data_IF_527171325590
#
_entry.id   IF_527171325590
#
_cell.length_a   1.000
_cell.length_b   1.000
_cell.length_c   1.000
_cell.angle_alpha   90.00
_cell.angle_beta   90.00
_cell.angle_gamma   90.00
#
_symmetry.space_group_name_H-M   'P 1'
#
loop_
_entity.id
_entity.type
_entity.pdbx_description
1 polymer ?
#
# COMPACT_ATOMS: atom_id res chain seq x y z
N UNK A 1 -12.88 -14.71 26.68
CA UNK A 1 -12.81 -13.47 26.86
C UNK A 1 -12.12 -12.79 25.95
N UNK A 2 -12.61 -11.55 25.67
CA UNK A 2 -11.77 -11.10 24.79
C UNK A 2 -10.46 -9.80 25.85
N UNK A 3 -9.27 -10.03 25.48
CA UNK A 3 -8.65 -9.41 26.47
C UNK A 3 -8.51 -7.88 25.85
N UNK A 4 -8.89 -7.40 27.31
CA UNK A 4 -9.10 -5.70 26.66
C UNK A 4 -7.95 -4.70 26.23
N UNK A 5 -6.80 -5.45 26.08
CA UNK A 5 -5.79 -5.02 24.88
C UNK A 5 -6.46 -4.98 23.92
N UNK A 6 -6.91 -5.83 22.97
CA UNK A 6 -7.84 -5.75 21.66
C UNK A 6 -8.81 -4.61 21.14
N UNK A 7 -9.59 -4.50 22.13
CA UNK A 7 -10.46 -3.11 22.17
C UNK A 7 -10.02 -1.74 22.33
N UNK A 8 -8.98 -1.47 23.02
CA UNK A 8 -8.94 -0.23 23.40
C UNK A 8 -7.69 0.72 22.04
N UNK A 9 -7.70 1.28 21.70
CA UNK A 9 -6.34 2.22 20.79
C UNK A 9 -5.64 1.91 21.46
N UNK A 10 -4.39 1.73 20.55
CA UNK A 10 -2.99 2.06 21.03
C UNK A 10 -2.67 3.78 21.05
N UNK A 11 -1.45 3.81 21.88
CA UNK A 11 -1.25 5.88 21.95
C UNK A 11 -0.73 5.93 20.13
N UNK A 12 -0.23 5.22 19.35
CA UNK A 12 -0.46 6.08 18.32
C UNK A 12 -1.65 5.95 17.49
N UNK A 13 -2.37 4.71 17.54
CA UNK A 13 -3.62 4.87 17.40
C UNK A 13 -4.31 6.13 17.35
N UNK A 14 -4.48 6.30 18.85
CA UNK A 14 -5.00 7.57 19.37
C UNK A 14 -4.81 9.09 18.94
N UNK A 15 -3.27 9.13 18.32
CA UNK A 15 -2.97 9.92 17.73
C UNK A 15 -3.01 10.35 16.45
N UNK A 16 -3.21 9.12 16.21
CA UNK A 16 -3.57 9.28 13.86
C UNK A 16 -5.41 9.09 13.97
N UNK A 17 -6.18 9.19 15.12
CA UNK A 17 -7.69 9.43 15.15
C UNK A 17 -7.57 11.37 15.71
N UNK A 18 -6.86 11.55 16.03
CA UNK A 18 -6.74 13.06 16.28
C UNK A 18 -6.40 13.67 15.28
N UNK A 19 -5.21 13.33 14.53
CA UNK A 19 -5.38 13.75 12.88
C UNK A 19 -5.97 13.50 11.94
N UNK A 20 -6.36 12.70 11.67
CA UNK A 20 -7.68 12.31 10.74
C UNK A 20 -8.61 12.83 11.14
N UNK A 21 -8.85 13.69 12.01
CA UNK A 21 -10.40 14.68 11.77
C UNK A 21 -10.36 15.77 11.64
N UNK A 22 -9.05 16.45 10.91
CA UNK A 22 -8.69 17.56 10.62
C UNK A 22 -8.57 17.61 8.57
N UNK A 23 -8.63 17.07 8.39
CA UNK A 23 -9.32 16.67 6.54
C UNK A 23 -9.98 15.64 6.13
N UNK A 24 -11.00 15.56 6.48
CA UNK A 24 -11.85 15.24 5.25
C UNK A 24 -12.47 16.49 4.14
N UNK A 25 -11.97 17.56 4.38
CA UNK A 25 -12.02 18.80 3.61
C UNK A 25 -11.04 18.10 2.33
N UNK A 26 -9.74 17.62 2.61
CA UNK A 26 -8.84 17.69 1.65
C UNK A 26 -9.17 16.18 0.65
N UNK A 27 -9.87 15.31 1.32
CA UNK A 27 -10.65 14.67 0.38
C UNK A 27 -11.30 14.97 -0.87
N UNK A 28 -12.39 15.60 -0.51
CA UNK A 28 -13.25 16.57 -1.24
C UNK A 28 -12.82 17.15 -2.68
N UNK A 29 -11.87 18.12 -1.87
CA UNK A 29 -10.83 18.92 -2.92
C UNK A 29 -10.31 17.60 -4.17
N UNK A 30 -9.52 16.71 -3.76
CA UNK A 30 -8.58 15.84 -4.43
C UNK A 30 -9.84 15.54 -5.31
N UNK A 31 -11.23 14.52 -4.95
CA UNK A 31 -12.35 14.37 -6.05
C UNK A 31 -12.74 15.28 -6.55
N UNK A 32 -12.94 16.10 -6.78
CA UNK A 32 -13.30 17.95 -7.51
C UNK A 32 -11.93 17.60 -8.44
N UNK A 33 -10.66 17.73 -8.39
CA UNK A 33 -9.84 18.00 -8.63
C UNK A 33 -10.04 16.84 -10.12
N UNK A 34 -10.00 15.54 -10.10
CA UNK A 34 -9.42 14.21 -10.65
C UNK A 34 -10.72 13.84 -11.36
N UNK A 35 -12.09 14.51 -10.80
CA UNK A 35 -13.24 14.02 -11.84
C UNK A 35 -13.69 14.23 -13.09
N UNK A 36 -12.48 15.08 -13.77
CA UNK A 36 -12.92 15.45 -15.24
C UNK A 36 -11.57 14.52 -16.04
N UNK A 37 -10.77 14.05 -15.38
CA UNK A 37 -9.93 13.27 -15.92
C UNK A 37 -10.56 12.24 -16.49
N UNK A 38 -9.75 11.57 -18.00
CA UNK A 38 -10.50 10.79 -19.22
C UNK A 38 -9.80 9.58 -18.47
N UNK A 39 -9.92 8.23 -18.03
CA UNK A 39 -9.70 7.03 -17.55
C UNK A 39 -8.80 6.44 -18.80
N UNK A 40 -7.56 5.96 -18.00
CA UNK A 40 -6.60 5.42 -18.95
C UNK A 40 -7.45 3.92 -19.18
N UNK A 41 -7.59 3.38 -20.73
CA UNK A 41 -8.09 2.24 -21.00
C UNK A 41 -7.28 1.15 -21.22
N UNK A 42 -6.18 1.38 -21.24
CA UNK A 42 -5.15 0.37 -21.39
C UNK A 42 -4.89 0.01 -19.82
N UNK A 43 -4.66 0.62 -18.76
CA UNK A 43 -4.98 0.14 -17.77
C UNK A 43 -5.75 -0.25 -17.21
N UNK A 44 -6.98 0.04 -17.53
CA UNK A 44 -7.96 -0.38 -17.18
C UNK A 44 -8.44 -2.17 -17.83
N UNK A 45 -7.91 -2.30 -18.88
CA UNK A 45 -7.82 -3.73 -19.79
C UNK A 45 -6.99 -4.66 -18.56
N UNK A 46 -6.28 -4.22 -18.63
CA UNK A 46 -5.41 -5.11 -17.06
C UNK A 46 -5.44 -5.31 -15.96
N UNK A 47 -6.58 -4.76 -15.55
CA UNK A 47 -7.00 -4.49 -13.80
C UNK A 47 -8.47 -5.12 -13.80
N UNK A 48 -9.30 -4.89 -14.97
CA UNK A 48 -10.85 -4.69 -14.56
C UNK A 48 -11.22 -5.87 -14.31
N UNK A 49 -10.94 -6.81 -14.55
CA UNK A 49 -11.51 -8.31 -14.12
C UNK A 49 -11.16 -8.89 -12.83
N UNK A 50 -11.62 -9.29 -12.28
CA UNK A 50 -11.10 -10.59 -10.80
C UNK A 50 -9.82 -10.97 -11.20
N UNK A 51 -9.08 -11.40 -10.23
CA UNK A 51 -7.99 -12.49 -10.13
C UNK A 51 -8.29 -14.14 -10.61
N UNK A 52 -7.80 -14.63 -11.22
CA UNK A 52 -8.59 -16.03 -10.71
C UNK A 52 -7.88 -17.29 -9.87
N UNK A 53 -6.39 -16.49 -9.50
CA UNK A 53 -5.57 -17.76 -8.86
C UNK A 53 -4.23 -16.72 -8.62
N UNK A 54 -3.21 -17.46 -7.75
CA UNK A 54 -1.99 -16.59 -7.20
C UNK A 54 -1.34 -16.36 -8.59
N UNK A 55 -1.21 -17.22 -9.93
CA UNK A 55 -0.47 -17.14 -10.66
C UNK A 55 -0.95 -15.84 -11.89
N UNK A 56 -2.14 -15.95 -11.53
CA UNK A 56 -3.17 -15.13 -12.25
C UNK A 56 -2.52 -13.83 -11.97
N UNK A 57 -2.58 -13.47 -10.30
CA UNK A 57 -2.34 -12.53 -9.52
C UNK A 57 -0.08 -11.85 -9.82
N UNK A 58 0.35 -12.54 -10.27
CA UNK A 58 1.63 -13.02 -10.18
C UNK A 58 1.83 -11.88 -11.86
N UNK A 59 1.41 -12.45 -12.63
CA UNK A 59 1.24 -12.09 -14.02
C UNK A 59 0.98 -10.80 -14.08
N UNK A 60 -0.35 -10.26 -13.98
CA UNK A 60 -0.96 -9.63 -14.22
C UNK A 60 -0.57 -7.91 -13.11
N UNK A 61 0.03 -8.15 -12.33
CA UNK A 61 0.47 -7.30 -10.80
C UNK A 61 1.47 -6.85 -12.10
N UNK A 62 2.75 -7.82 -12.56
CA UNK A 62 3.77 -7.73 -12.92
C UNK A 62 3.51 -6.73 -14.45
N UNK A 63 2.47 -6.79 -14.81
CA UNK A 63 2.39 -6.18 -16.38
C UNK A 63 1.81 -5.02 -16.09
N UNK A 64 1.02 -4.36 -15.10
CA UNK A 64 0.24 -3.77 -14.86
C UNK A 64 1.45 -2.52 -14.09
N UNK A 65 2.39 -3.05 -13.44
CA UNK A 65 3.70 -2.70 -12.82
C UNK A 65 4.74 -1.90 -14.12
N UNK A 66 5.22 -3.09 -14.96
CA UNK A 66 5.69 -2.41 -16.28
C UNK A 66 5.14 -1.15 -16.87
N UNK A 67 3.18 -1.87 -17.06
CA UNK A 67 3.10 -0.63 -17.71
C UNK A 67 3.15 0.96 -17.22
N UNK A 68 3.23 0.94 -15.72
CA UNK A 68 2.68 2.37 -15.36
C UNK A 68 4.23 3.31 -15.00
N UNK A 69 5.21 2.19 -14.86
CA UNK A 69 6.77 2.23 -15.00
C UNK A 69 7.15 3.28 -16.62
N UNK A 70 6.65 2.19 -17.48
CA UNK A 70 7.26 2.98 -18.56
C UNK A 70 6.43 4.30 -18.97
N UNK A 71 5.35 4.86 -18.08
CA UNK A 71 4.60 5.67 -18.80
C UNK A 71 5.38 6.83 -16.97
N UNK A 72 6.00 6.35 -16.75
CA UNK A 72 6.62 7.22 -15.14
C UNK A 72 6.11 7.49 -14.48
N UNK A 73 4.91 6.86 -14.51
CA UNK A 73 3.31 6.99 -13.56
C UNK A 73 3.99 6.54 -12.06
N UNK A 74 3.81 7.43 -10.50
CA UNK A 74 4.27 7.54 -9.51
C UNK A 74 3.52 6.07 -8.75
N UNK A 75 2.22 5.83 -9.08
CA UNK A 75 1.14 4.98 -8.90
C UNK A 75 2.06 3.31 -8.84
N UNK A 76 2.90 3.28 -9.54
CA UNK A 76 3.91 2.59 -9.78
C UNK A 76 4.78 2.13 -8.50
N UNK A 77 5.21 3.10 -7.70
CA UNK A 77 6.03 2.72 -6.79
C UNK A 77 5.62 1.88 -5.57
N UNK A 78 4.42 2.25 -5.10
CA UNK A 78 3.91 0.63 -4.18
C UNK A 78 3.88 -0.40 -4.84
N UNK A 79 3.30 -0.54 -5.98
CA UNK A 79 3.24 -1.49 -6.95
C UNK A 79 4.67 -2.40 -7.25
N UNK A 80 5.38 -1.60 -7.46
CA UNK A 80 7.20 -2.16 -7.57
C UNK A 80 7.04 -3.31 -6.29
N UNK A 81 7.16 -2.59 -5.26
CA UNK A 81 7.14 -2.98 -3.74
C UNK A 81 6.27 -4.47 -3.57
N UNK A 82 5.18 -4.21 -3.85
CA UNK A 82 4.02 -5.07 -3.78
C UNK A 82 4.68 -6.61 -4.56
N UNK A 83 4.61 -5.99 -5.76
CA UNK A 83 4.83 -7.07 -7.16
C UNK A 83 5.94 -7.60 -6.31
N UNK A 84 7.15 -7.52 -5.99
CA UNK A 84 8.29 -8.44 -5.42
C UNK A 84 7.63 -9.16 -3.95
N UNK A 85 7.25 -9.03 -3.61
CA UNK A 85 6.35 -9.31 -2.15
C UNK A 85 5.39 -10.51 -2.36
N UNK A 86 4.43 -10.28 -3.27
CA UNK A 86 3.62 -11.08 -3.95
C UNK A 86 4.27 -12.43 -4.73
N UNK A 87 5.18 -12.43 -5.22
CA UNK A 87 6.34 -13.05 -6.06
C UNK A 87 6.85 -14.23 -4.69
N UNK A 88 6.91 -13.32 -3.42
CA UNK A 88 7.65 -14.12 -2.49
C UNK A 88 6.92 -15.50 -1.62
N UNK A 89 5.91 -14.24 -1.28
CA UNK A 89 4.72 -15.24 -1.04
C UNK A 89 4.36 -16.54 -2.09
N UNK A 90 4.22 -16.52 -3.27
CA UNK A 90 3.82 -17.28 -3.87
C UNK A 90 4.75 -18.28 -3.47
N UNK A 91 6.14 -17.82 -4.08
CA UNK A 91 6.96 -18.78 -3.89
C UNK A 91 6.91 -19.87 -2.78
N UNK A 92 7.08 -19.23 -1.35
CA UNK A 92 6.50 -20.09 -0.40
C UNK A 92 5.58 -20.78 -0.32
N UNK A 93 4.63 -20.77 -0.96
CA UNK A 93 3.31 -21.36 -0.99
C UNK A 93 3.03 -22.39 -1.80
N UNK A 94 4.07 -22.66 -2.79
CA UNK A 94 4.43 -23.10 -3.85
C UNK A 94 5.60 -24.09 -3.06
N UNK A 95 6.52 -23.66 -2.24
CA UNK A 95 7.70 -24.43 -1.10
C UNK A 95 7.12 -25.32 -0.21
N UNK A 96 4.99 -25.15 -0.01
CA UNK A 96 4.65 -25.88 1.03
C UNK A 96 5.02 -25.18 2.16
N UNK A 97 5.62 -24.30 2.67
CA UNK A 97 5.73 -23.18 3.65
C UNK A 97 4.55 -22.87 4.73
N UNK A 98 3.23 -22.98 4.62
CA UNK A 98 2.27 -22.82 4.76
C UNK A 98 1.55 -23.68 5.62
N UNK A 99 1.13 -24.11 6.95
CA UNK A 99 0.05 -24.96 7.28
C UNK A 99 -1.07 -25.50 6.45
N UNK A 100 -1.82 -24.56 6.27
CA UNK A 100 -3.44 -24.22 5.26
C UNK A 100 -2.75 -23.38 4.09
N UNK A 101 -2.06 -24.21 2.87
CA UNK A 101 -1.78 -23.42 1.97
C UNK A 101 -3.04 -23.08 1.09
N UNK A 102 -4.08 -23.54 0.80
CA UNK A 102 -5.31 -22.83 0.23
C UNK A 102 -5.81 -21.53 0.90
N UNK A 103 -6.02 -21.44 2.07
CA UNK A 103 -5.96 -20.71 2.92
C UNK A 103 -5.22 -19.33 2.28
N UNK A 104 -3.59 -19.60 2.58
CA UNK A 104 -2.84 -19.02 2.01
C UNK A 104 -2.41 -18.31 0.71
N UNK A 105 -3.33 -18.93 0.23
CA UNK A 105 -3.44 -18.75 -1.66
C UNK A 105 -4.72 -17.92 -1.50
N UNK A 106 -5.69 -18.19 -1.22
CA UNK A 106 -6.81 -17.32 -1.07
C UNK A 106 -6.90 -16.01 -0.21
N UNK A 107 -5.99 -15.96 0.75
CA UNK A 107 -5.89 -14.79 1.29
C UNK A 107 -4.86 -14.04 0.58
N UNK A 108 -4.12 -14.52 -0.47
CA UNK A 108 -2.71 -13.52 -1.32
C UNK A 108 -4.35 -13.01 -2.48
N UNK A 109 -4.88 -13.86 -3.17
CA UNK A 109 -5.62 -13.41 -3.92
C UNK A 109 -6.70 -12.57 -3.58
N UNK A 110 -7.42 -12.61 -2.15
CA UNK A 110 -8.41 -11.68 -2.00
C UNK A 110 -7.78 -10.08 -1.66
N UNK A 111 -6.56 -10.20 -0.91
CA UNK A 111 -5.69 -9.07 -0.75
C UNK A 111 -5.60 -8.17 -2.12
N UNK A 112 -4.92 -8.96 -2.95
CA UNK A 112 -5.09 -8.28 -4.28
C UNK A 112 -6.08 -7.98 -4.99
N UNK A 113 -6.94 -8.35 -4.79
CA UNK A 113 -8.58 -8.29 -5.24
C UNK A 113 -8.84 -6.62 -4.67
N UNK A 114 -8.42 -6.57 -3.55
CA UNK A 114 -9.25 -5.57 -2.50
C UNK A 114 -7.68 -4.13 -3.24
N UNK A 115 -6.46 -4.25 -3.77
CA UNK A 115 -5.77 -3.10 -4.47
C UNK A 115 -6.48 -3.06 -5.78
N UNK A 116 -6.95 -4.07 -6.31
CA UNK A 116 -7.19 -3.97 -8.21
C UNK A 116 -8.15 -3.26 -7.68
N UNK A 117 -9.72 -3.09 -6.93
CA UNK A 117 -10.83 -2.63 -6.91
C UNK A 117 -10.41 -1.28 -6.59
N UNK A 118 -9.58 -0.76 -5.71
CA UNK A 118 -8.96 0.46 -5.45
C UNK A 118 -8.26 1.63 -6.58
N UNK A 119 -7.42 0.39 -7.42
CA UNK A 119 -6.95 0.76 -8.88
C UNK A 119 -8.14 1.03 -9.40
N UNK A 120 -8.95 0.69 -9.93
CA UNK A 120 -10.38 0.38 -10.90
C UNK A 120 -10.82 1.32 -10.51
N UNK A 121 -11.39 1.67 -9.19
CA UNK A 121 -11.82 3.22 -8.98
C UNK A 121 -11.46 4.18 -8.74
N UNK A 122 -9.99 4.64 -8.41
CA UNK A 122 -9.77 5.66 -8.79
C UNK A 122 -9.54 5.73 -10.50
N UNK A 123 -8.86 5.03 -11.34
CA UNK A 123 -8.95 5.46 -12.35
C UNK A 123 -10.65 5.78 -13.38
N UNK A 124 -11.45 4.70 -12.96
CA UNK A 124 -13.19 5.22 -13.29
C UNK A 124 -13.62 6.33 -12.38
N UNK A 125 -12.70 6.99 -11.68
CA UNK A 125 -13.32 7.95 -10.95
C UNK A 125 -14.59 7.92 -10.28
N UNK A 126 -14.67 6.47 -9.61
CA UNK A 126 -15.67 6.52 -8.89
C UNK A 126 -15.49 6.41 -7.57
N UNK A 127 -15.50 7.61 -7.01
CA UNK A 127 -14.56 7.68 -5.57
C UNK A 127 -15.52 7.40 -4.47
N UNK A 128 -16.75 7.57 -4.82
CA UNK A 128 -17.79 7.01 -3.90
C UNK A 128 -17.31 5.85 -3.27
N UNK A 129 -16.51 4.80 -4.60
CA UNK A 129 -16.22 3.00 -3.86
C UNK A 129 -15.29 3.46 -3.66
N UNK A 130 -13.73 4.29 -3.49
CA UNK A 130 -12.86 4.47 -3.18
C UNK A 130 -12.27 4.48 -1.91
N UNK A 131 -11.98 4.04 -1.03
CA UNK A 131 -11.22 3.82 0.60
C UNK A 131 -10.28 5.03 0.29
N UNK A 132 -10.78 5.86 1.34
CA UNK A 132 -10.14 7.51 1.73
C UNK A 132 -8.57 6.63 1.79
N UNK A 133 -7.58 6.02 2.13
CA UNK A 133 -6.32 6.13 2.40
C UNK A 133 -5.42 5.76 0.96
N UNK A 134 -6.77 4.89 0.06
CA UNK A 134 -6.28 4.99 -1.60
C UNK A 134 -5.89 5.95 -2.25
N UNK A 135 -7.49 6.70 -1.71
CA UNK A 135 -7.37 7.91 -2.61
C UNK A 135 -6.39 9.15 -2.30
N UNK A 136 -5.88 8.73 -0.95
CA UNK A 136 -5.01 9.68 -0.64
C UNK A 136 -3.32 9.18 -1.33
N UNK A 137 -2.98 7.84 -1.26
CA UNK A 137 -2.14 7.61 -2.03
C UNK A 137 -1.95 8.01 -3.50
N UNK A 138 -3.15 7.25 -3.84
CA UNK A 138 -3.48 7.95 -5.63
C UNK A 138 -2.90 9.55 -5.83
N UNK A 139 -3.72 10.19 -5.23
CA UNK A 139 -3.51 11.64 -5.49
C UNK A 139 -2.45 11.96 -5.29
N UNK A 140 -1.52 11.71 -4.33
CA UNK A 140 0.01 12.11 -3.99
C UNK A 140 0.80 11.54 -5.44
N UNK A 141 0.45 10.30 -5.25
CA UNK A 141 1.10 9.67 -6.67
C UNK A 141 1.10 10.90 -7.92
N UNK A 142 0.09 10.77 -8.24
CA UNK A 142 -0.64 10.93 -9.47
C UNK A 142 -0.36 12.69 -9.50
N UNK A 143 -0.01 13.95 -8.57
CA UNK A 143 0.32 14.59 -8.46
C UNK A 143 2.09 14.86 -8.58
N UNK A 144 2.32 14.00 -7.79
CA UNK A 144 3.65 13.93 -7.70
C UNK A 144 4.57 14.60 -6.60
N UNK A 145 3.81 15.27 -5.51
CA UNK A 145 4.17 16.26 -4.72
C UNK A 145 4.83 15.54 -3.71
N UNK A 146 5.14 14.55 -3.59
CA UNK A 146 5.41 13.32 -2.66
C UNK A 146 7.38 13.03 -2.88
N UNK A 147 7.97 12.67 -2.21
CA UNK A 147 8.86 11.59 -2.47
C UNK A 147 8.74 10.15 -2.47
N UNK A 148 9.11 9.47 -3.12
CA UNK A 148 9.07 8.44 -3.85
C UNK A 148 9.42 7.51 -2.92
N UNK A 149 9.71 7.37 -1.26
CA UNK A 149 9.90 6.43 -0.39
C UNK A 149 8.07 7.01 0.62
N UNK A 150 7.83 8.62 0.31
CA UNK A 150 6.42 8.42 0.91
C UNK A 150 5.05 8.51 -0.15
N UNK A 151 5.23 7.94 -1.42
CA UNK A 151 4.39 6.73 -2.39
C UNK A 151 4.38 5.38 -2.04
N UNK A 152 5.49 4.76 -1.76
CA UNK A 152 5.69 3.45 -1.09
C UNK A 152 5.05 3.60 0.24
N UNK A 153 5.13 4.36 1.01
CA UNK A 153 4.63 4.17 2.51
C UNK A 153 2.92 4.52 2.81
N UNK A 154 2.72 5.34 1.66
CA UNK A 154 1.33 5.36 1.48
C UNK A 154 0.56 4.49 1.06
N UNK A 155 0.85 3.95 0.17
CA UNK A 155 0.06 2.27 -0.68
C UNK A 155 0.47 1.41 0.43
N UNK A 156 1.60 1.07 1.02
CA UNK A 156 1.55 0.52 2.07
C UNK A 156 0.67 0.29 3.36
N UNK A 157 0.16 1.47 4.05
CA UNK A 157 -0.59 1.87 5.12
C UNK A 157 -2.09 1.60 4.29
N UNK A 158 -2.18 2.11 3.25
CA UNK A 158 -3.75 1.71 2.61
C UNK A 158 -3.65 0.15 2.20
N UNK A 159 -2.56 -0.57 1.97
CA UNK A 159 -2.83 -1.81 1.85
C UNK A 159 -2.96 -2.61 2.80
N UNK A 160 -2.24 -2.35 3.97
CA UNK A 160 -1.76 -3.33 5.20
C UNK A 160 -3.16 -2.72 6.31
N UNK A 161 -2.86 -1.07 6.42
CA UNK A 161 -4.06 -0.98 7.49
C UNK A 161 -5.36 -1.21 6.95
N UNK A 162 -5.71 -0.78 6.04
CA UNK A 162 -7.59 -1.02 5.33
C UNK A 162 -7.59 -2.61 4.62
N UNK A 163 -6.97 -2.97 3.46
CA UNK A 163 -7.53 -3.81 2.75
C UNK A 163 -7.21 -4.95 3.45
N UNK A 164 -6.10 -5.03 4.91
CA UNK A 164 -6.12 -6.72 5.25
C UNK A 164 -6.82 -6.68 5.95
N UNK A 165 -7.34 -5.70 6.94
CA UNK A 165 -8.30 -6.22 7.66
C UNK A 165 -9.62 -6.74 7.22
N UNK A 166 -10.27 -5.97 6.40
CA UNK A 166 -11.16 -7.01 5.48
C UNK A 166 -11.17 -8.11 4.57
N UNK A 167 -9.77 -7.62 4.31
CA UNK A 167 -9.70 -9.24 3.42
C UNK A 167 -9.48 -10.68 4.53
N UNK A 168 -8.75 -10.97 5.62
CA UNK A 168 -9.20 -11.66 6.53
C UNK A 168 -10.48 -11.83 6.82
N UNK A 169 -11.34 -11.16 7.00
CA UNK A 169 -12.80 -11.58 6.91
C UNK A 169 -13.12 -12.32 6.02
N UNK A 170 -13.36 -11.69 4.42
CA UNK A 170 -13.57 -12.45 3.55
C UNK A 170 -13.08 -13.88 3.22
N UNK A 171 -11.55 -14.32 3.58
CA UNK A 171 -11.20 -15.54 3.20
C UNK A 171 -11.14 -16.32 4.87
N UNK A 172 -11.95 -15.63 5.95
CA UNK A 172 -12.67 -16.40 6.96
C UNK A 172 -11.36 -16.79 7.94
N UNK A 173 -11.59 -16.24 9.06
CA UNK A 173 -10.38 -16.48 10.30
C UNK A 173 -10.96 -17.63 11.60
N UNK A 174 -11.96 -18.07 11.02
CA UNK A 174 -12.76 -19.38 11.68
C UNK A 174 -12.97 -20.42 10.58
N UNK A 175 -13.47 -21.64 11.09
CA UNK A 175 -12.47 -22.07 12.15
C UNK A 175 -11.26 -22.05 11.85
N UNK A 176 -10.22 -22.93 13.39
CA UNK A 176 -8.61 -23.49 13.34
C UNK A 176 -8.44 -21.66 13.04
N UNK A 177 -8.83 -20.86 13.85
CA UNK A 177 -8.28 -19.24 14.13
C UNK A 177 -6.61 -19.28 14.27
N UNK A 178 -6.21 -20.58 15.07
CA UNK A 178 -5.19 -20.60 15.56
C UNK A 178 -3.83 -21.07 14.52
N UNK A 179 -4.48 -22.12 13.48
CA UNK A 179 -3.46 -22.46 12.21
C UNK A 179 -3.31 -21.29 11.28
N UNK A 180 -4.79 -20.31 10.97
CA UNK A 180 -4.99 -19.34 10.73
C UNK A 180 -3.69 -18.61 10.58
N UNK A 181 -3.74 -18.10 12.51
CA UNK A 181 -2.61 -16.71 12.72
C UNK A 181 -1.00 -17.09 12.50
N UNK A 182 -0.87 -18.50 12.68
CA UNK A 182 0.33 -19.33 12.48
C UNK A 182 0.99 -19.15 11.07
N UNK A 183 -0.19 -18.71 10.33
CA UNK A 183 0.27 -19.30 8.77
C UNK A 183 0.40 -17.09 8.34
N UNK A 184 -0.61 -16.34 9.03
CA UNK A 184 -0.03 -14.97 8.68
C UNK A 184 0.78 -14.34 9.31
N UNK A 185 1.34 -15.29 10.42
CA UNK A 185 2.51 -14.74 11.05
C UNK A 185 3.61 -15.36 10.09
N UNK A 186 3.54 -16.72 9.55
CA UNK A 186 4.52 -16.91 8.60
C UNK A 186 5.10 -16.01 7.18
N UNK A 187 3.86 -15.27 6.78
CA UNK A 187 3.21 -14.15 6.06
C UNK A 187 4.76 -13.13 6.50
N UNK A 188 4.23 -12.54 7.30
CA UNK A 188 4.83 -11.52 8.75
C UNK A 188 6.56 -11.83 8.60
N UNK A 189 6.48 -13.11 8.56
CA UNK A 189 8.53 -13.41 8.76
C UNK A 189 9.08 -13.68 7.41
N UNK A 190 8.12 -13.86 6.08
CA UNK A 190 8.35 -13.55 4.90
C UNK A 190 8.75 -12.22 4.14
N UNK A 191 8.09 -11.57 4.58
CA UNK A 191 7.93 -10.18 4.71
C UNK A 191 8.98 -9.04 5.27
N UNK A 192 8.99 -9.50 6.41
CA UNK A 192 10.26 -9.05 7.37
C UNK A 192 11.79 -8.99 6.77
N UNK A 193 12.04 -10.32 5.97
CA UNK A 193 12.91 -10.92 5.28
C UNK A 193 13.31 -9.65 4.12
N UNK A 194 12.42 -9.48 3.58
CA UNK A 194 12.20 -8.75 2.22
C UNK A 194 12.12 -7.00 2.46
N UNK A 195 12.33 -6.75 3.84
CA UNK A 195 12.34 -5.06 3.64
C UNK A 195 13.57 -4.75 3.24
N UNK A 196 14.60 -5.38 3.18
CA UNK A 196 16.00 -4.76 2.60
C UNK A 196 15.62 -5.09 1.26
N UNK A 197 14.87 -6.29 0.72
CA UNK A 197 14.87 -6.55 -0.80
C UNK A 197 13.92 -5.35 -1.18
N UNK A 198 13.26 -5.02 -0.67
CA UNK A 198 11.99 -3.70 -0.82
C UNK A 198 12.56 -2.50 -1.16
N UNK A 199 13.40 -1.96 -0.24
CA UNK A 199 14.32 -0.78 -0.64
C UNK A 199 15.30 -1.27 -1.44
N UNK A 200 15.93 -2.07 -1.92
CA UNK A 200 16.68 -2.20 -2.94
C UNK A 200 16.14 -2.43 -4.33
N UNK A 201 14.70 -3.11 -4.33
CA UNK A 201 13.79 -2.92 -5.07
C UNK A 201 13.54 -1.72 -5.73
N UNK A 202 13.41 -0.43 -4.83
CA UNK A 202 12.93 0.73 -5.19
C UNK A 202 13.96 1.27 -5.80
N UNK A 203 15.23 0.98 -4.81
CA UNK A 203 16.61 1.08 -5.86
C UNK A 203 17.23 1.15 -7.66
N UNK A 204 16.54 -0.56 -7.39
CA UNK A 204 16.83 -0.84 -8.71
C UNK A 204 15.96 -0.43 -9.59
N UNK A 205 14.87 -0.39 -9.38
CA UNK A 205 13.34 0.22 -10.48
C UNK A 205 13.97 1.68 -10.42
N UNK A 206 13.92 2.57 -9.21
CA UNK A 206 14.24 4.03 -9.37
C UNK A 206 15.35 5.23 -9.46
N UNK A 207 16.62 4.01 -9.25
CA UNK A 207 18.23 4.56 -9.28
C UNK A 207 18.40 4.43 -10.52
N UNK A 208 18.29 3.06 -11.22
CA UNK A 208 17.99 2.98 -12.64
C UNK A 208 16.80 3.30 -13.43
N UNK A 209 15.68 4.20 -12.47
CA UNK A 209 15.01 5.10 -13.43
C UNK A 209 15.05 6.58 -13.14
N UNK A 210 16.50 6.99 -12.58
CA UNK A 210 16.77 8.71 -12.55
C UNK A 210 16.59 9.11 -11.74
N UNK A 211 17.01 8.44 -9.86
CA UNK A 211 16.86 9.56 -8.94
C UNK A 211 18.33 9.22 -8.39
N UNK A 212 19.48 10.18 -8.16
CA UNK A 212 20.21 10.80 -7.83
C UNK A 212 20.07 10.60 -6.08
N UNK A 213 20.72 9.81 -5.40
CA UNK A 213 20.61 10.13 -4.35
C UNK A 213 19.48 9.48 -3.14
N UNK A 214 18.66 8.43 -3.79
CA UNK A 214 17.86 7.59 -3.33
C UNK A 214 18.17 7.15 -1.94
N UNK A 215 19.23 6.09 -2.05
CA UNK A 215 19.97 5.98 -0.85
C UNK A 215 20.02 6.29 0.65
N UNK A 216 20.32 8.06 0.19
CA UNK A 216 19.65 8.92 1.51
C UNK A 216 18.52 9.38 1.31
N UNK A 217 17.93 9.66 0.40
CA UNK A 217 16.26 9.28 0.92
C UNK A 217 15.46 8.51 1.48
N UNK A 218 16.59 7.13 1.64
CA UNK A 218 15.59 6.17 2.23
C UNK A 218 16.33 6.19 3.48
N UNK A 219 17.35 6.73 3.75
CA UNK A 219 18.04 6.75 5.74
C UNK A 219 16.71 7.60 6.74
N UNK A 220 16.01 8.08 6.27
CA UNK A 220 14.95 8.17 7.82
C UNK A 220 14.61 6.87 8.38
N UNK A 221 14.57 6.22 8.18
CA UNK A 221 13.78 4.97 8.79
C UNK A 221 14.29 3.64 8.69
N UNK A 222 15.43 3.63 9.85
CA UNK A 222 15.96 2.08 10.66
C UNK A 222 15.19 0.90 9.95
N UNK A 223 15.75 0.23 9.40
CA UNK A 223 14.90 -0.97 8.79
C UNK A 223 13.92 -1.78 9.95
N UNK A 224 14.59 -1.51 11.13
CA UNK A 224 13.89 -2.33 12.21
C UNK A 224 12.53 -1.12 12.69
N UNK A 225 12.75 0.17 12.15
CA UNK A 225 11.51 0.77 12.42
C UNK A 225 10.46 0.39 11.69
N UNK A 226 10.91 0.16 10.66
CA UNK A 226 10.19 0.03 8.89
C UNK A 226 9.60 -1.73 9.61
N UNK A 227 10.19 -2.50 9.58
CA UNK A 227 10.43 -4.07 10.68
C UNK A 227 8.69 -3.81 11.10
N UNK A 228 9.19 -3.48 12.42
CA UNK A 228 8.45 -2.87 13.82
C UNK A 228 7.00 -1.85 13.33
N UNK A 229 6.80 -1.20 12.23
CA UNK A 229 5.42 -0.79 12.00
C UNK A 229 5.06 -1.65 11.07
N UNK A 230 5.54 -2.36 10.50
CA UNK A 230 5.17 -3.25 9.57
C UNK A 230 4.08 -4.23 10.19
N UNK A 231 5.13 -5.07 11.61
CA UNK A 231 3.99 -5.58 12.34
C UNK A 231 3.08 -5.37 13.12
N UNK A 232 3.52 -4.06 13.49
CA UNK A 232 2.37 -3.95 14.72
C UNK A 232 1.19 -3.30 13.39
N UNK A 233 1.43 -2.81 12.21
CA UNK A 233 0.10 -2.38 11.26
C UNK A 233 -0.53 -3.94 10.95
N UNK A 234 0.00 -4.86 10.67
CA UNK A 234 -0.57 -6.26 10.61
C UNK A 234 -0.86 -7.00 11.62
N UNK A 235 -0.57 -6.36 12.67
CA UNK A 235 -1.13 -7.24 14.02
C UNK A 235 -2.84 -6.60 14.41
N UNK A 236 -2.91 -4.92 14.07
CA UNK A 236 -3.80 -4.10 13.67
C UNK A 236 -5.12 -4.42 12.84
N UNK A 237 -4.58 -5.00 11.94
CA UNK A 237 -5.67 -5.91 11.13
C UNK A 237 -6.11 -7.05 11.54
N UNK A 238 -5.11 -8.32 11.54
CA UNK A 238 -5.74 -9.26 12.55
C UNK A 238 -6.17 -9.11 13.53
N UNK A 239 -6.51 -8.29 14.57
CA UNK A 239 -7.26 -7.67 15.81
C UNK A 239 -8.53 -7.49 15.04
N UNK A 240 -8.65 -6.52 14.26
CA UNK A 240 -10.13 -5.83 13.57
C UNK A 240 -10.41 -7.08 13.24
N UNK A 241 -10.13 -8.00 12.30
CA UNK A 241 -10.91 -9.12 11.47
C UNK A 241 -11.48 -9.78 13.02
N UNK A 242 -10.34 -10.38 14.09
CA UNK A 242 -10.81 -10.60 15.05
C UNK A 242 -12.06 -9.76 15.76
N UNK A 243 -11.76 -8.95 15.79
CA UNK A 243 -13.28 -8.29 16.71
C UNK A 243 -14.12 -8.19 15.29
N UNK A 244 -14.57 -7.85 14.18
CA UNK A 244 -15.99 -8.49 13.23
C UNK A 244 -16.11 -10.66 13.23
N UNK A 245 -15.20 -10.96 13.74
CA UNK A 245 -15.69 -12.59 13.92
C UNK A 245 -16.37 -12.55 15.41
N UNK A 246 -16.19 -12.01 16.24
CA UNK A 246 -16.45 -12.19 17.75
C UNK A 246 -17.43 -11.42 18.14
N UNK A 247 -17.64 -10.37 17.50
CA UNK A 247 -18.96 -9.02 17.67
C UNK A 247 -20.04 -9.11 17.21
N UNK A 248 -21.41 -8.97 17.77
CA UNK A 248 -22.28 -9.34 16.56
C UNK A 248 -21.88 -7.68 15.30
N UNK A 249 -22.32 -8.14 14.45
CA UNK A 249 -22.47 -7.27 12.98
C UNK A 249 -22.97 -6.20 12.98
N UNK A 250 -24.08 -5.59 14.05
CA UNK A 250 -24.38 -4.32 14.18
C UNK A 250 -23.58 -3.53 14.88
N UNK A 251 -22.66 -4.32 16.10
CA UNK A 251 -21.90 -3.53 16.73
C UNK A 251 -20.13 -3.32 16.13
N UNK A 252 -19.97 -4.45 15.86
CA UNK A 252 -18.49 -4.91 15.27
C UNK A 252 -18.17 -4.16 14.23
N UNK A 253 -19.06 -4.47 12.66
CA UNK A 253 -18.52 -3.57 11.91
C UNK A 253 -18.53 -2.23 11.91
N UNK A 254 -19.49 -1.47 12.43
CA UNK A 254 -19.46 -0.23 12.26
C UNK A 254 -18.09 0.27 13.98
N UNK A 255 -17.80 -0.62 14.21
CA UNK A 255 -16.71 0.07 15.09
C UNK A 255 -15.56 -0.39 14.72
N UNK A 256 -15.32 -1.52 13.42
CA UNK A 256 -14.15 -2.01 13.20
C UNK A 256 -13.67 -0.94 12.00
N UNK A 257 -15.17 -0.61 10.95
CA UNK A 257 -15.16 0.28 9.63
C UNK A 257 -14.49 1.48 9.91
N UNK A 258 -15.02 2.08 11.25
CA UNK A 258 -14.62 3.49 11.60
C UNK A 258 -12.64 2.90 12.14
N UNK A 259 -12.42 2.48 12.88
CA UNK A 259 -11.89 2.26 13.51
C UNK A 259 -10.33 2.29 12.10
N UNK A 260 -10.65 1.63 11.43
CA UNK A 260 -10.17 0.66 10.52
C UNK A 260 -9.67 2.52 9.50
N UNK A 261 -11.11 2.52 9.04
CA UNK A 261 -10.63 3.76 7.88
C UNK A 261 -10.07 5.17 8.60
N UNK A 262 -10.36 5.60 10.41
CA UNK A 262 -9.61 6.45 10.55
C UNK A 262 -8.50 6.59 10.68
N UNK A 263 -7.97 5.36 11.17
CA UNK A 263 -6.42 5.28 11.37
C UNK A 263 -5.77 4.96 10.12
N UNK A 264 -6.20 4.36 9.28
CA UNK A 264 -5.39 4.23 8.29
C UNK A 264 -5.56 5.87 7.17
N UNK A 265 -6.39 6.26 7.51
CA UNK A 265 -6.41 7.82 6.56
C UNK A 265 -5.50 8.41 7.75
N UNK A 266 -5.61 8.78 8.71
CA UNK A 266 -4.85 9.82 10.05
C UNK A 266 -3.51 9.39 9.45
N UNK A 267 -2.97 7.97 9.53
CA UNK A 267 -1.68 7.52 8.87
C UNK A 267 -0.84 8.14 7.50
N UNK A 268 -2.15 8.09 6.47
CA UNK A 268 -1.77 8.98 5.43
C UNK A 268 -1.44 10.53 5.86
N UNK A 269 -2.21 11.21 6.33
CA UNK A 269 -2.40 12.58 6.31
C UNK A 269 -0.70 12.65 7.34
N UNK A 270 -0.84 12.03 8.68
CA UNK A 270 1.15 12.38 8.78
C UNK A 270 2.10 12.01 7.91
N UNK A 271 2.19 10.91 7.19
CA UNK A 271 3.11 10.46 5.48
C UNK A 271 2.67 11.55 4.53
N UNK A 272 2.17 12.62 4.87
CA UNK A 272 1.48 13.64 3.69
C UNK A 272 1.64 15.24 4.75
N UNK A 273 2.14 14.78 6.22
CA UNK A 273 2.58 16.40 6.63
C UNK A 273 4.09 16.26 6.45
N UNK A 274 4.51 17.71 6.24
CA UNK A 274 6.03 18.22 5.87
C UNK A 274 6.32 18.08 7.24
N UNK A 275 6.95 17.90 7.95
CA UNK A 275 7.31 17.25 8.82
C UNK A 275 9.29 16.90 8.61
N UNK A 276 9.77 17.20 7.77
CA UNK A 276 10.73 17.69 7.30
C UNK A 276 10.74 19.07 6.86
N UNK A 277 11.76 19.58 7.22
CA UNK A 277 11.70 20.80 7.14
C UNK A 277 11.69 21.48 5.72
N UNK A 278 10.78 22.40 5.58
CA UNK A 278 9.85 22.69 3.94
C UNK A 278 11.04 22.72 2.56
N UNK A 279 12.71 23.59 3.99
CA UNK A 279 13.20 23.85 2.64
C UNK A 279 14.29 22.90 2.47
N UNK A 280 14.42 21.32 3.25
CA UNK A 280 14.74 20.04 3.05
C UNK A 280 13.79 19.29 1.94
N UNK A 281 12.69 19.07 2.12
CA UNK A 281 11.45 18.57 1.54
C UNK A 281 11.70 19.06 0.04
N UNK A 282 11.55 20.29 0.02
CA UNK A 282 11.96 21.14 -1.40
C UNK A 282 13.27 20.71 -2.03
N UNK A 283 14.65 20.85 -1.65
CA UNK A 283 15.57 20.31 -1.86
C UNK A 283 15.75 19.02 -1.97
N UNK A 284 15.45 18.20 -1.61
CA UNK A 284 14.74 16.58 -1.99
C UNK A 284 14.18 16.77 -3.27
N UNK A 285 12.85 17.32 -3.05
CA UNK A 285 12.63 17.18 -4.78
C UNK A 285 12.87 17.99 -6.01
N UNK A 286 13.68 18.95 -5.44
CA UNK A 286 14.44 19.94 -6.33
C UNK A 286 15.86 18.57 -6.92
N UNK A 287 16.19 17.97 -5.83
CA UNK A 287 17.12 16.80 -6.47
C UNK A 287 16.70 15.60 -7.31
N UNK A 288 15.55 15.54 -6.65
CA UNK A 288 14.83 14.38 -7.49
C UNK A 288 14.28 15.16 -9.31
N UNK A 289 14.22 16.10 -9.38
CA UNK A 289 13.38 16.65 -10.40
C UNK A 289 14.42 16.47 -11.45
N UNK A 290 15.37 17.68 -11.17
CA UNK A 290 17.43 18.08 -11.64
C UNK A 290 17.70 16.95 -12.60
N UNK A 291 17.95 15.46 -11.49
CA UNK A 291 18.59 14.00 -12.10
C UNK A 291 17.48 13.81 -13.34
N UNK A 292 16.47 14.05 -13.26
CA UNK A 292 15.04 14.07 -14.38
C UNK A 292 15.23 14.75 -15.51
N UNK A 293 16.14 15.54 -15.35
CA UNK A 293 15.99 16.69 -16.28
C UNK A 293 17.51 16.64 -17.08
N UNK A 294 18.42 16.12 -16.36
CA UNK A 294 19.45 15.73 -16.57
C UNK A 294 19.82 15.03 -17.67
N UNK A 295 18.72 14.07 -17.35
CA UNK A 295 18.73 12.93 -18.26
C UNK A 295 18.28 12.71 -19.81
N UNK A 296 16.51 13.52 -19.35
CA UNK A 296 15.87 14.14 -20.60
C UNK A 296 16.69 15.09 -21.57
N UNK A 297 17.79 15.44 -21.38
CA UNK A 297 18.49 16.14 -22.20
C UNK A 297 19.54 15.12 -22.59
N UNK A 298 20.34 14.96 -21.92
CA UNK A 298 21.42 13.18 -22.02
C UNK A 298 21.00 11.98 -23.31
N UNK A 299 19.10 12.24 -23.34
CA UNK A 299 18.34 11.18 -24.59
C UNK A 299 18.19 11.99 -25.40
N UNK A 300 17.93 13.09 -25.67
CA UNK A 300 17.77 13.74 -26.46
C UNK A 300 18.88 14.17 -27.40
N UNK A 301 19.96 14.26 -26.69
CA UNK A 301 21.03 14.20 -27.48
C UNK A 301 21.43 13.14 -28.09
N UNK A 302 21.37 11.90 -27.35
CA UNK A 302 22.05 10.94 -27.67
C UNK A 302 20.82 9.77 -29.10
N UNK A 303 19.62 10.55 -29.42
CA UNK A 303 18.96 10.09 -30.40
C UNK A 303 19.14 11.09 -31.37
N UNK A 304 19.62 12.09 -31.23
CA UNK A 304 20.48 12.96 -32.33
C UNK A 304 21.89 12.38 -33.18
N UNK A 305 22.64 11.22 -32.66
CA UNK A 305 23.77 11.14 -32.87
C UNK A 305 23.93 9.58 -33.65
#
# INVERSE_FOLDING_TARGET
MIPIRTVVPTAAEASALLGGLRRTADADAIVAEFAGDEPDAALLELVETPFASVADVDERLARTESYLRERGDRRAVFLTVYVRMTATVRDAIDDGAFVDAEWAAAYLVAFTERYRRALVAFERRAFGSLPRPWLLAFAAAARRETLVAQDALLGINAHIAYDLTYTLGDVGIDPDRGVKREDHDRINAILARLVQTAQDALVEAYDAAWIAGIDRLLDPFDDRVALLGLKTVREFAWRNAVLRADLPAWAGEPYVDWRTETVATGAAAVLLAPDIDADEHARMRDAEADASVERAFGEATRRRT
#
